data_IF_109439364256
#
_entry.id   IF_109439364256
#
_cell.length_a   1.000
_cell.length_b   1.000
_cell.length_c   1.000
_cell.angle_alpha   90.00
_cell.angle_beta   90.00
_cell.angle_gamma   90.00
#
_symmetry.space_group_name_H-M   'P 1'
#
loop_
_entity.id
_entity.type
_entity.pdbx_description
1 polymer ?
#
# COMPACT_ATOMS: atom_id res chain seq x y z
N UNK A 1 -5.45 -16.10 -18.75
CA UNK A 1 -4.33 -15.79 -18.48
C UNK A 1 -4.18 -16.02 -16.84
N UNK A 2 -2.71 -16.46 -16.70
CA UNK A 2 -2.90 -17.00 -15.11
C UNK A 2 -2.37 -15.49 -14.40
N UNK A 3 -3.68 -14.91 -13.73
CA UNK A 3 -3.56 -14.06 -12.52
C UNK A 3 -2.14 -14.34 -11.51
N UNK A 4 -0.96 -13.59 -11.60
CA UNK A 4 0.31 -13.73 -10.75
C UNK A 4 -0.29 -13.08 -9.15
N UNK A 5 -0.69 -13.76 -8.39
CA UNK A 5 -0.52 -13.51 -7.15
C UNK A 5 -0.07 -12.70 -6.86
N UNK A 6 -0.47 -11.48 -6.24
CA UNK A 6 0.26 -9.93 -6.13
C UNK A 6 1.25 -10.11 -4.59
N UNK A 7 2.52 -9.92 -5.20
CA UNK A 7 3.75 -10.41 -3.82
C UNK A 7 3.97 -8.97 -3.40
N UNK A 8 3.87 -9.05 -2.26
CA UNK A 8 3.75 -7.65 -1.44
C UNK A 8 5.55 -7.41 -1.11
N UNK A 9 5.97 -6.10 -0.90
CA UNK A 9 7.27 -5.89 -0.87
C UNK A 9 7.37 -6.45 0.80
N UNK A 10 8.61 -7.08 0.59
CA UNK A 10 9.13 -7.94 2.44
C UNK A 10 9.23 -6.14 3.13
N UNK A 11 9.30 -5.95 3.93
CA UNK A 11 9.42 -5.08 5.25
C UNK A 11 11.04 -4.35 5.15
N UNK A 12 11.60 -5.63 5.08
CA UNK A 12 13.41 -5.20 5.27
C UNK A 12 13.57 -4.93 3.97
N UNK A 13 13.04 -4.96 2.64
CA UNK A 13 13.59 -4.28 1.42
C UNK A 13 12.63 -2.62 1.13
N UNK A 14 12.08 -2.25 2.15
CA UNK A 14 11.22 -1.08 1.88
C UNK A 14 11.96 0.09 2.49
N UNK A 15 12.65 0.88 1.65
CA UNK A 15 13.30 1.97 1.73
C UNK A 15 12.34 3.55 2.10
N UNK A 16 12.83 4.28 2.97
CA UNK A 16 12.06 5.53 3.52
C UNK A 16 12.60 6.46 2.08
N UNK A 17 11.67 7.61 1.69
CA UNK A 17 11.95 8.09 0.61
C UNK A 17 11.62 7.82 -0.55
N UNK A 18 11.49 6.03 -1.00
CA UNK A 18 11.52 5.59 -2.24
C UNK A 18 9.61 5.88 -2.42
N UNK A 19 9.79 5.28 -3.77
CA UNK A 19 8.26 5.68 -4.50
C UNK A 19 7.40 3.93 -4.07
N UNK A 20 6.40 3.34 -4.13
CA UNK A 20 5.94 2.48 -4.15
C UNK A 20 4.63 2.72 -4.49
N UNK A 21 3.89 1.40 -4.79
CA UNK A 21 2.51 1.31 -5.27
C UNK A 21 1.62 1.06 -3.63
N UNK A 22 0.23 1.18 -3.72
CA UNK A 22 -0.87 0.64 -2.94
C UNK A 22 -1.93 0.31 -3.36
N UNK A 23 -2.39 -0.57 -3.05
CA UNK A 23 -4.27 -0.44 -3.64
C UNK A 23 -4.91 1.02 -2.67
N UNK A 24 -6.54 1.29 -3.67
CA UNK A 24 -6.97 2.08 -3.13
C UNK A 24 -9.11 1.61 -3.57
N UNK A 25 -9.84 2.55 -2.96
CA UNK A 25 -11.37 2.25 -3.44
C UNK A 25 -10.90 2.41 -4.86
N UNK A 26 -10.83 2.92 -5.71
CA UNK A 26 -10.58 3.80 -7.14
C UNK A 26 -9.23 3.18 -8.25
N UNK A 27 -8.97 1.77 -7.19
CA UNK A 27 -7.62 1.05 -8.10
C UNK A 27 -6.08 1.16 -7.54
N UNK A 28 -5.11 1.21 -8.00
CA UNK A 28 -3.04 1.74 -7.55
C UNK A 28 -3.56 2.88 -7.19
N UNK A 29 -2.39 3.22 -6.36
CA UNK A 29 -2.22 4.33 -6.67
C UNK A 29 -0.67 4.79 -5.94
N UNK A 30 0.46 5.79 -6.74
CA UNK A 30 1.55 5.70 -6.36
C UNK A 30 1.99 6.76 -4.75
N UNK A 31 3.08 6.06 -3.82
CA UNK A 31 2.89 6.47 -2.49
C UNK A 31 4.33 6.28 -2.11
N UNK A 32 4.80 7.60 -1.40
CA UNK A 32 6.43 7.53 -0.83
C UNK A 32 6.27 6.74 0.50
N UNK A 33 7.10 6.68 1.09
CA UNK A 33 7.34 5.57 2.54
C UNK A 33 7.89 6.65 3.35
N UNK A 34 7.61 7.43 4.54
CA UNK A 34 8.01 7.85 5.37
C UNK A 34 8.78 7.56 6.51
N UNK A 35 7.73 6.66 7.04
CA UNK A 35 8.04 5.55 8.69
C UNK A 35 7.64 3.89 8.57
N UNK A 36 8.82 3.45 8.37
CA UNK A 36 8.22 1.45 9.25
C UNK A 36 7.88 2.03 10.27
N UNK A 37 7.24 0.51 10.68
CA UNK A 37 6.70 0.17 11.81
C UNK A 37 7.09 -1.21 12.40
N UNK A 38 7.79 -1.76 12.55
CA UNK A 38 8.38 -3.20 12.55
C UNK A 38 7.89 -3.84 14.03
N UNK A 39 7.02 -2.87 14.71
CA UNK A 39 6.04 -3.72 15.84
C UNK A 39 4.91 -4.03 15.00
N UNK A 40 4.11 -3.08 14.35
CA UNK A 40 2.86 -3.41 13.60
C UNK A 40 2.91 -4.16 12.26
N UNK A 41 4.12 -4.22 11.64
CA UNK A 41 4.04 -4.71 10.55
C UNK A 41 3.38 -3.86 9.10
N UNK A 42 3.90 -2.28 9.79
CA UNK A 42 2.70 -1.23 8.66
C UNK A 42 3.78 -0.05 8.33
N UNK A 43 3.27 0.95 7.23
CA UNK A 43 4.23 1.63 7.11
C UNK A 43 3.94 3.37 7.39
N UNK A 44 4.29 3.99 7.71
CA UNK A 44 3.64 5.48 7.36
C UNK A 44 3.92 5.93 5.47
N UNK A 45 3.14 6.41 4.96
CA UNK A 45 3.27 6.68 3.34
C UNK A 45 2.03 8.00 3.19
N UNK A 46 2.88 8.91 2.30
CA UNK A 46 1.90 9.75 1.89
C UNK A 46 2.10 9.37 0.30
N UNK A 47 0.79 10.60 -0.27
CA UNK A 47 0.69 10.10 -1.56
C UNK A 47 1.64 10.70 -2.75
N UNK A 48 1.90 9.84 -3.48
CA UNK A 48 3.69 10.58 -4.45
C UNK A 48 2.51 11.68 -5.40
N UNK A 49 2.13 12.64 -5.12
CA UNK A 49 0.94 13.21 -6.27
C UNK A 49 1.38 15.05 -5.95
N UNK A 50 1.30 15.14 -7.64
CA UNK A 50 1.59 16.83 -7.30
C UNK A 50 0.58 17.91 -6.63
N UNK A 51 -0.43 17.14 -6.38
CA UNK A 51 -1.73 18.21 -5.62
C UNK A 51 -1.09 17.84 -4.06
N UNK A 52 -0.54 18.97 -3.64
CA UNK A 52 -0.80 19.13 -2.19
C UNK A 52 -2.21 18.88 -1.59
N UNK A 53 -1.81 18.64 0.05
CA UNK A 53 -3.02 18.28 0.92
C UNK A 53 -3.33 16.72 0.86
N UNK A 54 -2.72 16.12 0.50
CA UNK A 54 -3.09 14.66 1.27
C UNK A 54 -2.16 14.23 2.37
N UNK A 55 -2.91 13.88 3.46
CA UNK A 55 -2.16 13.76 4.81
C UNK A 55 -1.76 12.72 4.42
N UNK A 56 -0.40 12.21 5.32
CA UNK A 56 -0.07 11.01 5.52
C UNK A 56 -1.02 9.84 6.09
N UNK A 57 -0.95 8.29 6.01
CA UNK A 57 -1.26 7.64 6.21
C UNK A 57 -0.84 6.60 6.66
N UNK A 58 -1.39 5.50 7.50
CA UNK A 58 -0.81 3.81 7.96
C UNK A 58 -1.66 2.56 6.87
N UNK A 59 -0.28 2.45 6.45
CA UNK A 59 -0.68 1.26 5.77
C UNK A 59 0.41 -0.10 5.95
N UNK A 60 -0.93 -1.21 5.89
CA UNK A 60 0.03 -2.72 6.26
C UNK A 60 0.74 -2.93 5.13
N UNK A 61 2.11 -3.71 5.54
CA UNK A 61 3.07 -3.58 4.68
C UNK A 61 2.41 -4.84 2.79
N UNK A 62 1.67 -5.56 4.19
CA UNK A 62 0.72 -6.53 2.77
C UNK A 62 0.46 -5.85 1.73
N UNK A 63 0.21 -4.62 2.01
CA UNK A 63 -0.75 -3.87 0.71
C UNK A 63 0.39 -2.60 -0.27
N UNK A 64 2.17 -3.19 -0.02
CA UNK A 64 3.01 -2.24 -0.38
C UNK A 64 3.62 -3.03 -1.72
N UNK A 65 3.34 -2.54 -2.73
CA UNK A 65 4.08 -3.03 -4.39
C UNK A 65 5.08 -2.42 -5.10
N UNK A 66 6.30 -2.85 -5.20
CA UNK A 66 7.07 -2.47 -6.04
C UNK A 66 6.24 -1.83 -7.94
N UNK A 67 5.21 -2.62 -8.05
CA UNK A 67 4.74 -2.39 -9.61
C UNK A 67 3.16 -2.00 -9.02
N UNK A 68 2.43 -1.28 -9.58
CA UNK A 68 0.79 -0.46 -9.56
C UNK A 68 0.44 -1.90 -10.69
N UNK A 69 0.69 -2.96 -10.87
CA UNK A 69 -0.24 -4.08 -11.57
C UNK A 69 -0.70 -4.99 -10.10
N UNK A 70 0.40 -5.12 -9.38
CA UNK A 70 0.61 -5.69 -8.12
C UNK A 70 -0.55 -5.46 -7.39
N UNK A 71 -0.37 -3.81 -6.85
CA UNK A 71 -1.47 -2.91 -6.25
C UNK A 71 -3.01 -3.03 -6.85
N UNK A 72 -3.05 -2.92 -8.12
CA UNK A 72 -4.70 -3.71 -9.01
C UNK A 72 -5.12 -4.70 -8.37
N UNK A 73 -4.05 -5.67 -8.65
CA UNK A 73 -4.77 -7.24 -8.52
C UNK A 73 -4.94 -7.56 -6.93
N UNK A 74 -4.42 -6.95 -5.94
CA UNK A 74 -4.12 -7.08 -4.59
C UNK A 74 -5.79 -5.98 -4.01
N UNK A 75 -6.55 -5.17 -4.84
CA UNK A 75 -7.04 -4.15 -4.96
C UNK A 75 -8.60 -4.86 -3.89
N UNK A 76 -9.37 -6.06 -4.32
CA UNK A 76 -10.39 -6.61 -3.78
C UNK A 76 -9.61 -7.44 -2.58
N UNK A 77 -8.97 -7.50 -2.63
CA UNK A 77 -8.39 -8.75 -1.21
C UNK A 77 -8.26 -7.10 -0.14
N UNK A 78 -7.70 -6.32 -0.55
CA UNK A 78 -7.52 -5.30 0.78
C UNK A 78 -8.90 -5.02 0.82
N UNK A 79 -9.63 -4.02 -0.15
CA UNK A 79 -11.06 -3.80 0.22
C UNK A 79 -12.14 -4.72 1.09
N UNK A 80 -11.75 -5.71 1.15
CA UNK A 80 -12.89 -6.99 1.79
C UNK A 80 -12.44 -6.50 3.30
N UNK A 81 -10.56 -6.56 3.56
CA UNK A 81 -10.03 -6.88 4.57
C UNK A 81 -10.65 -5.59 5.20
N UNK A 82 -10.49 -4.36 4.98
CA UNK A 82 -10.74 -2.87 5.43
C UNK A 82 -12.42 -2.97 5.61
N UNK A 83 -13.15 -3.41 5.01
CA UNK A 83 -14.70 -3.61 5.34
C UNK A 83 -15.08 -4.47 6.69
N UNK A 84 -13.69 -5.14 6.70
CA UNK A 84 -14.03 -5.70 8.20
C UNK A 84 -13.41 -5.10 9.29
N UNK A 85 -12.33 -4.39 9.04
CA UNK A 85 -11.85 -3.86 10.10
C UNK A 85 -12.73 -2.40 10.26
N UNK A 86 -13.18 -1.71 9.48
CA UNK A 86 -14.66 -0.75 9.37
C UNK A 86 -15.73 -1.18 10.57
N UNK A 87 -15.98 -2.69 10.82
CA UNK A 87 -17.05 -3.47 11.16
C UNK A 87 -16.75 -4.17 12.55
N UNK A 88 -15.65 -3.86 13.02
CA UNK A 88 -14.94 -3.80 14.69
C UNK A 88 -14.99 -2.93 15.27
#
# INVERSE_FOLDING_TARGET
MKHKKPVPVEINKIVIGEKYYTCSWTGAISVIVLKIFNDTNSVLVEINSKKKGYKPFVRPVNYIFDNQEMAKSAGKAWEHDERKRKKK
#
